data_IF_257401150014
#
_entry.id   IF_257401150014
#
_cell.length_a   1.000
_cell.length_b   1.000
_cell.length_c   1.000
_cell.angle_alpha   90.00
_cell.angle_beta   90.00
_cell.angle_gamma   90.00
#
_symmetry.space_group_name_H-M   'P 1'
#
loop_
_entity.id
_entity.type
_entity.pdbx_description
1 polymer ?
#
# COMPACT_ATOMS: atom_id res chain seq x y z
N UNK A 1 -29.99 37.88 -19.24
CA UNK A 1 -29.06 37.00 -18.01
C UNK A 1 -29.28 35.58 -17.58
N UNK A 2 -29.76 34.73 -18.23
CA UNK A 2 -29.93 33.60 -17.79
C UNK A 2 -29.39 32.55 -18.51
N UNK A 3 -28.21 32.95 -19.16
CA UNK A 3 -27.38 31.90 -19.72
C UNK A 3 -26.05 31.92 -18.92
N UNK A 4 -25.44 32.92 -18.29
CA UNK A 4 -24.02 32.87 -17.32
C UNK A 4 -24.69 32.21 -16.02
N UNK A 5 -25.68 31.99 -15.72
CA UNK A 5 -26.03 31.44 -14.33
C UNK A 5 -25.71 29.49 -14.38
N UNK A 6 -26.44 29.10 -15.61
CA UNK A 6 -26.26 28.07 -16.14
C UNK A 6 -24.87 27.64 -16.22
N UNK A 7 -23.61 27.74 -16.93
CA UNK A 7 -22.31 28.04 -17.27
C UNK A 7 -21.71 28.09 -15.56
N UNK A 8 -22.18 28.83 -14.91
CA UNK A 8 -21.38 28.79 -13.23
C UNK A 8 -21.54 27.28 -12.68
N UNK A 9 -23.06 26.89 -12.90
CA UNK A 9 -23.55 25.94 -12.06
C UNK A 9 -22.86 24.45 -12.44
N UNK A 10 -22.49 24.28 -13.61
CA UNK A 10 -21.95 23.68 -14.70
C UNK A 10 -20.38 23.73 -13.83
N UNK A 11 -19.55 24.86 -13.90
CA UNK A 11 -18.07 24.48 -13.36
C UNK A 11 -17.98 24.32 -12.39
N UNK A 12 -18.87 24.96 -11.14
CA UNK A 12 -18.75 24.43 -9.82
C UNK A 12 -18.88 23.37 -9.51
N UNK A 13 -19.83 22.24 -10.22
CA UNK A 13 -19.85 21.10 -10.05
C UNK A 13 -18.84 19.94 -10.22
N UNK A 14 -18.52 20.65 -11.32
CA UNK A 14 -16.98 19.65 -12.14
C UNK A 14 -16.07 20.10 -11.26
N UNK A 15 -15.49 21.33 -10.62
CA UNK A 15 -14.42 21.37 -9.80
C UNK A 15 -14.60 20.97 -8.24
N UNK A 16 -15.47 19.87 -8.07
CA UNK A 16 -15.98 19.66 -6.30
C UNK A 16 -15.60 18.25 -6.37
N UNK A 17 -15.15 17.10 -7.70
CA UNK A 17 -14.35 15.63 -7.18
C UNK A 17 -13.04 15.90 -8.12
N UNK A 18 -12.23 15.85 -7.51
CA UNK A 18 -11.11 15.44 -7.81
C UNK A 18 -11.20 13.67 -7.79
N UNK A 19 -11.34 13.04 -8.59
CA UNK A 19 -11.03 11.67 -9.06
C UNK A 19 -10.05 11.07 -8.21
N UNK A 20 -9.18 11.57 -7.69
CA UNK A 20 -8.07 10.98 -6.85
C UNK A 20 -8.54 11.20 -5.15
N UNK A 21 -9.54 12.15 -4.74
CA UNK A 21 -10.11 12.69 -3.26
C UNK A 21 -11.42 10.93 -3.61
N UNK A 22 -11.99 10.97 -4.12
CA UNK A 22 -12.60 9.38 -4.54
C UNK A 22 -12.22 8.13 -4.27
N UNK A 23 -11.20 7.92 -4.70
CA UNK A 23 -9.76 6.73 -4.37
C UNK A 23 -9.94 6.61 -3.06
N UNK A 24 -9.67 8.39 -2.20
CA UNK A 24 -8.93 8.62 -1.00
C UNK A 24 -10.22 8.17 -0.14
N UNK A 25 -11.55 8.23 -0.30
CA UNK A 25 -12.53 7.66 0.73
C UNK A 25 -12.34 6.24 0.25
N UNK A 26 -12.19 5.40 -0.54
CA UNK A 26 -12.09 3.33 -1.02
C UNK A 26 -11.66 3.26 0.27
N UNK A 27 -9.94 3.65 0.93
CA UNK A 27 -9.61 3.10 1.84
C UNK A 27 -10.08 3.33 3.27
N UNK A 28 -11.08 4.09 4.06
CA UNK A 28 -11.58 4.60 4.73
C UNK A 28 -12.07 3.42 5.76
N UNK A 29 -10.94 2.83 6.64
CA UNK A 29 -10.51 1.94 7.50
C UNK A 29 -10.95 0.35 7.04
N UNK A 30 -9.45 -0.04 6.65
CA UNK A 30 -9.66 -1.85 6.86
C UNK A 30 -8.98 -2.31 7.92
N UNK A 31 -9.94 -2.52 8.92
CA UNK A 31 -9.78 -3.54 10.07
C UNK A 31 -7.90 -4.13 10.18
N UNK A 32 -7.63 -3.56 11.28
CA UNK A 32 -6.46 -4.24 11.18
C UNK A 32 -5.87 -5.79 11.76
N UNK A 33 -5.24 -5.96 10.90
CA UNK A 33 -4.63 -7.20 10.64
C UNK A 33 -3.66 -7.73 11.13
N UNK A 34 -3.78 -9.17 12.17
CA UNK A 34 -2.81 -9.44 13.13
C UNK A 34 -2.23 -10.81 12.41
N UNK A 35 -1.00 -10.99 12.04
CA UNK A 35 -0.59 -11.80 11.37
C UNK A 35 0.67 -12.63 12.36
N UNK A 36 1.03 -14.17 11.96
CA UNK A 36 1.66 -14.64 12.97
C UNK A 36 3.06 -14.70 12.28
N UNK A 37 4.15 -14.19 13.09
CA UNK A 37 5.45 -14.57 12.54
C UNK A 37 6.27 -16.35 12.51
N UNK A 38 6.51 -16.51 11.19
CA UNK A 38 6.99 -17.84 10.87
C UNK A 38 8.22 -17.91 10.99
N UNK A 39 8.79 -19.12 11.32
CA UNK A 39 9.98 -19.61 11.11
C UNK A 39 10.51 -20.17 9.39
N UNK A 40 12.12 -19.44 8.94
CA UNK A 40 12.07 -19.75 7.91
C UNK A 40 13.51 -20.34 8.10
N UNK A 41 13.51 -21.66 7.50
CA UNK A 41 14.85 -22.33 7.35
C UNK A 41 15.59 -21.69 6.51
N UNK A 42 17.00 -20.51 6.87
CA UNK A 42 17.91 -20.16 6.22
C UNK A 42 19.01 -21.21 6.40
N UNK A 43 19.71 -21.87 5.27
CA UNK A 43 20.45 -22.94 5.28
C UNK A 43 21.33 -23.17 3.41
N UNK A 44 22.63 -22.43 3.49
CA UNK A 44 23.38 -22.95 3.07
C UNK A 44 23.79 -24.35 3.03
N UNK A 45 23.33 -25.25 2.04
CA UNK A 45 23.22 -26.99 2.22
C UNK A 45 24.51 -27.46 3.56
N UNK A 46 25.49 -26.66 3.91
CA UNK A 46 26.81 -27.18 4.61
C UNK A 46 26.98 -26.87 5.57
N UNK A 47 25.85 -26.34 6.32
CA UNK A 47 25.96 -26.51 7.85
C UNK A 47 25.37 -27.64 8.19
N UNK A 48 25.72 -28.02 9.80
CA UNK A 48 24.91 -29.17 10.49
C UNK A 48 23.59 -28.76 11.08
N UNK A 49 23.27 -27.55 10.92
CA UNK A 49 22.77 -26.91 11.76
C UNK A 49 21.78 -25.87 11.07
N UNK A 50 20.68 -26.04 10.68
CA UNK A 50 20.23 -24.89 9.37
C UNK A 50 19.45 -23.47 10.68
N UNK A 51 19.79 -22.55 10.28
CA UNK A 51 19.42 -21.41 11.14
C UNK A 51 18.00 -20.99 10.58
N UNK A 52 16.79 -20.54 11.90
CA UNK A 52 15.34 -20.18 11.38
C UNK A 52 15.60 -18.61 12.36
N UNK A 53 15.27 -18.20 10.59
CA UNK A 53 14.83 -16.92 11.13
C UNK A 53 13.70 -16.16 10.98
N UNK A 54 12.92 -15.13 11.54
CA UNK A 54 11.78 -14.78 11.92
C UNK A 54 11.33 -14.49 9.97
N UNK A 55 9.84 -14.91 9.93
CA UNK A 55 9.34 -14.29 8.47
C UNK A 55 7.98 -13.38 8.63
N UNK A 56 8.07 -12.39 8.10
CA UNK A 56 6.36 -12.12 7.73
C UNK A 56 6.29 -12.22 6.39
N UNK A 57 4.65 -13.14 6.30
CA UNK A 57 3.91 -13.25 5.16
C UNK A 57 3.12 -12.05 4.47
N UNK A 58 2.95 -11.54 3.72
CA UNK A 58 2.33 -10.30 3.52
C UNK A 58 1.29 -11.14 1.89
N UNK A 59 0.44 -11.42 2.42
CA UNK A 59 -0.37 -12.52 0.90
C UNK A 59 -2.06 -11.47 0.88
N UNK A 60 -2.39 -11.59 -0.41
CA UNK A 60 -3.69 -11.50 -0.42
C UNK A 60 -4.07 -10.18 -1.57
N UNK A 61 -5.66 -10.04 -2.00
CA UNK A 61 -6.40 -9.14 -2.72
C UNK A 61 -6.35 -7.96 -1.96
N UNK A 62 -6.00 -8.00 -0.57
CA UNK A 62 -5.75 -6.25 -0.09
C UNK A 62 -4.63 -5.66 -0.49
N UNK A 63 -3.86 -6.82 -0.30
CA UNK A 63 -2.30 -6.03 -1.10
C UNK A 63 -2.20 -5.18 -1.88
N UNK A 64 -2.82 -5.91 -3.14
CA UNK A 64 -2.72 -5.36 -4.16
C UNK A 64 -3.90 -4.09 -4.72
N UNK A 65 -5.07 -4.36 -3.17
CA UNK A 65 -6.16 -3.07 -3.57
C UNK A 65 -5.27 -2.07 -2.94
N UNK A 66 -4.39 -1.92 -2.09
CA UNK A 66 -3.95 -1.07 -1.34
C UNK A 66 -3.03 -0.41 -2.27
N UNK A 67 -2.02 -0.92 -3.47
CA UNK A 67 -1.38 -0.69 -4.44
C UNK A 67 0.02 -1.21 -4.44
N UNK A 68 0.08 -2.45 -4.04
CA UNK A 68 1.11 -3.22 -3.99
C UNK A 68 1.11 -4.12 -4.89
N UNK A 69 1.53 -3.99 -6.18
CA UNK A 69 1.62 -4.92 -7.44
C UNK A 69 3.33 -5.69 -7.60
N UNK A 70 3.13 -6.66 -8.00
CA UNK A 70 4.41 -7.42 -8.22
C UNK A 70 4.89 -6.60 -9.75
N UNK A 71 5.97 -6.31 -9.24
CA UNK A 71 7.09 -5.52 -9.90
C UNK A 71 7.27 -4.08 -8.82
N UNK A 72 6.74 -3.86 -8.38
CA UNK A 72 6.88 -2.48 -7.46
C UNK A 72 8.53 -2.72 -6.20
N UNK A 73 9.04 -1.66 -6.12
CA UNK A 73 10.03 -1.27 -5.84
C UNK A 73 9.27 -0.69 -3.90
N UNK A 74 9.89 -1.36 -3.50
CA UNK A 74 9.20 -1.14 -1.98
C UNK A 74 10.25 -0.65 -0.71
N UNK A 75 10.43 0.24 0.09
CA UNK A 75 10.86 1.14 0.99
C UNK A 75 10.39 0.27 2.09
N UNK A 76 11.36 -0.53 2.65
CA UNK A 76 11.28 -0.95 4.47
C UNK A 76 11.94 -0.45 5.40
N UNK A 77 11.36 0.49 6.40
CA UNK A 77 12.00 1.17 7.86
C UNK A 77 11.90 0.16 8.71
N UNK A 78 12.85 0.13 9.84
CA UNK A 78 12.68 -0.42 10.74
C UNK A 78 12.87 0.33 11.96
N UNK A 79 12.17 0.41 12.99
CA UNK A 79 12.38 1.03 14.30
C UNK A 79 12.31 -0.14 15.54
N UNK A 80 12.09 0.48 16.71
CA UNK A 80 11.82 -0.66 17.68
C UNK A 80 10.75 -1.17 17.95
N UNK A 81 10.35 -2.22 17.75
CA UNK A 81 9.03 -2.69 17.41
C UNK A 81 7.85 -2.48 16.56
N UNK A 82 8.79 -1.70 15.44
CA UNK A 82 8.26 -1.17 14.43
C UNK A 82 8.86 -1.40 12.78
N UNK A 83 7.45 -1.70 12.23
CA UNK A 83 8.16 -1.97 10.96
C UNK A 83 7.31 -1.14 9.78
N UNK A 84 7.36 -0.42 9.18
CA UNK A 84 6.77 0.69 8.06
C UNK A 84 7.69 0.19 6.85
N UNK A 85 6.32 -0.55 5.79
CA UNK A 85 6.38 -1.00 4.50
C UNK A 85 5.83 0.15 3.54
N UNK A 86 6.17 1.06 2.39
CA UNK A 86 5.72 2.02 2.15
C UNK A 86 6.12 1.69 0.52
N UNK A 87 5.62 1.92 -0.43
CA UNK A 87 5.67 1.76 -2.23
C UNK A 87 6.89 2.74 -2.08
N UNK A 88 8.06 2.66 -2.96
CA UNK A 88 8.74 3.80 -3.37
C UNK A 88 8.18 4.08 -4.61
N UNK A 89 8.42 5.44 -4.82
CA UNK A 89 7.79 5.99 -6.11
C UNK A 89 8.76 6.95 -6.52
N UNK A 90 10.04 6.33 -6.43
CA UNK A 90 11.21 6.72 -7.40
C UNK A 90 10.53 6.31 -8.73
N UNK A 91 10.54 7.05 -9.58
CA UNK A 91 10.13 6.99 -11.35
C UNK A 91 11.63 6.49 -11.22
N UNK A 92 11.73 5.54 -12.18
CA UNK A 92 12.47 5.56 -13.32
C UNK A 92 12.47 6.75 -14.27
N UNK A 93 13.81 7.81 -13.92
CA UNK A 93 13.72 8.58 -15.13
C UNK A 93 14.36 7.57 -16.17
#
# INVERSE_FOLDING_TARGET
>A
MRFYLFLIIINYTFKSINPHDEARKKFQYKKDRYLKVYGKYTGNSNFRRPNILPEIRLCGKWLQEIGFEQGNSIKVQQRKNKITIMLDRQKQN
#
